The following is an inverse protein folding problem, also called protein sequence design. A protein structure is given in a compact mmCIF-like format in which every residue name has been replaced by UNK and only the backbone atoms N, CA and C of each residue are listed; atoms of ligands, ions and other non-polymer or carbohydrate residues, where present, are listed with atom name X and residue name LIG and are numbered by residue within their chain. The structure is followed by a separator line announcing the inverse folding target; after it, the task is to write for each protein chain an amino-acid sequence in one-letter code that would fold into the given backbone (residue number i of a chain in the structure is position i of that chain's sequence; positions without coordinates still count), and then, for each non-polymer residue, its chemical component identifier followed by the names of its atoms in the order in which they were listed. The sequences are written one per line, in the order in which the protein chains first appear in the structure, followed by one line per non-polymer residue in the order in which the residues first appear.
data_IF_247196651792
#
_entry.id   IF_247196651792
#
_cell.length_a   1.000
_cell.length_b   1.000
_cell.length_c   1.000
_cell.angle_alpha   90.00
_cell.angle_beta   90.00
_cell.angle_gamma   90.00
#
_symmetry.space_group_name_H-M   'P 1'
#
loop_
_entity.id
_entity.type
_entity.pdbx_description
1 polymer ?
#
# COMPACT_ATOMS: atom_id res chain seq x y z
N UNK A 1 -1.96 -3.92 25.44
CA UNK A 1 -1.88 -3.10 23.89
C UNK A 1 -0.02 -2.25 23.86
N UNK A 2 0.47 -2.25 22.92
CA UNK A 2 1.55 -1.75 22.31
C UNK A 2 1.40 -0.44 22.82
N UNK A 3 2.72 0.01 23.44
CA UNK A 3 2.28 1.60 24.08
C UNK A 3 3.73 1.98 23.86
N UNK A 4 4.56 1.47 23.55
CA UNK A 4 5.92 1.93 23.06
C UNK A 4 6.54 1.85 21.93
N UNK A 5 7.79 2.45 21.53
CA UNK A 5 8.50 2.14 20.33
C UNK A 5 10.14 1.82 20.69
N UNK A 6 10.29 0.39 20.64
CA UNK A 6 11.74 0.10 21.32
C UNK A 6 12.16 0.89 20.84
N UNK A 7 13.76 1.01 21.79
CA UNK A 7 14.93 2.01 22.02
C UNK A 7 15.99 1.01 21.91
N UNK A 8 16.87 1.23 21.28
CA UNK A 8 18.10 0.62 21.78
C UNK A 8 19.14 1.83 22.32
N UNK A 9 19.49 1.37 24.10
CA UNK A 9 20.60 2.38 24.55
C UNK A 9 21.97 3.06 23.15
N UNK A 10 21.66 4.29 22.88
CA UNK A 10 22.65 5.00 22.38
C UNK A 10 22.14 4.59 20.58
N UNK A 11 21.15 4.54 19.96
CA UNK A 11 20.54 4.41 18.91
C UNK A 11 19.33 5.24 18.90
N UNK A 12 19.42 6.32 17.93
CA UNK A 12 17.92 6.79 17.53
C UNK A 12 17.17 6.10 16.97
N UNK A 13 16.06 5.94 16.53
CA UNK A 13 15.24 5.74 15.11
C UNK A 13 15.31 6.11 14.01
N UNK A 14 15.74 5.66 13.19
CA UNK A 14 15.62 6.10 11.86
C UNK A 14 14.52 6.91 11.58
N UNK A 15 14.59 7.89 10.62
CA UNK A 15 13.54 8.94 10.82
C UNK A 15 13.65 9.46 9.08
N UNK A 16 12.50 9.50 8.60
CA UNK A 16 12.18 9.87 6.91
C UNK A 16 11.33 11.21 6.82
N UNK A 17 11.50 12.20 6.97
CA UNK A 17 10.81 13.32 5.40
C UNK A 17 10.22 12.46 4.40
N UNK A 18 8.21 12.37 5.11
CA UNK A 18 7.98 11.90 3.49
C UNK A 18 6.54 12.79 3.17
N UNK A 19 6.32 12.37 1.74
CA UNK A 19 5.06 13.15 1.38
C UNK A 19 4.05 12.22 0.58
N UNK A 20 3.06 12.05 0.49
CA UNK A 20 1.93 11.50 -0.13
C UNK A 20 0.93 12.45 -1.43
N UNK A 21 1.38 12.55 -2.68
CA UNK A 21 -0.02 13.74 -3.14
C UNK A 21 -0.88 13.65 -3.05
N UNK A 22 -1.25 14.75 -2.61
CA UNK A 22 -2.86 14.70 -2.60
C UNK A 22 -3.74 14.51 -3.75
N UNK A 23 -3.18 15.14 -5.27
CA UNK A 23 -3.52 15.17 -6.04
C UNK A 23 -3.34 13.59 -6.93
N UNK A 24 -1.98 12.77 -6.74
CA UNK A 24 -1.72 11.52 -7.42
C UNK A 24 -1.44 9.99 -6.70
N UNK A 25 -1.63 10.70 -5.46
CA UNK A 25 -1.12 9.35 -4.63
C UNK A 25 0.35 9.10 -4.73
N UNK A 26 1.02 10.27 -5.69
CA UNK A 26 2.81 9.52 -5.21
C UNK A 26 3.59 9.82 -4.22
N UNK A 27 4.05 8.47 -3.76
CA UNK A 27 4.72 8.45 -2.62
C UNK A 27 6.41 9.09 -2.85
N UNK A 28 6.98 10.27 -1.69
CA UNK A 28 8.22 10.47 -2.31
C UNK A 28 8.51 10.78 -0.42
N UNK A 29 9.87 10.55 -0.38
CA UNK A 29 10.85 10.19 0.94
C UNK A 29 12.17 10.24 0.80
N UNK A 30 12.51 11.46 1.95
CA UNK A 30 14.54 11.10 1.72
C UNK A 30 14.35 11.52 3.22
N UNK A 31 15.93 10.99 4.17
CA UNK A 31 16.31 11.08 4.73
C UNK A 31 15.74 12.27 6.33
N UNK A 32 15.11 12.37 7.63
CA UNK A 32 14.88 13.16 7.62
C UNK A 32 15.77 14.85 8.20
N UNK A 33 17.32 14.01 8.17
CA UNK A 33 17.95 15.09 8.65
C UNK A 33 18.73 15.94 6.64
N UNK A 34 18.28 15.42 5.60
CA UNK A 34 18.49 15.62 4.57
C UNK A 34 17.74 17.01 4.14
N UNK A 35 16.30 16.68 4.39
CA UNK A 35 15.52 17.62 3.84
C UNK A 35 14.71 18.55 4.86
N UNK A 36 14.17 19.61 5.06
CA UNK A 36 13.09 20.41 5.50
C UNK A 36 11.36 20.13 4.72
N UNK A 37 11.46 19.54 4.27
CA UNK A 37 10.11 18.98 3.42
C UNK A 37 9.86 18.97 1.55
N UNK A 38 8.91 18.45 1.10
CA UNK A 38 8.63 18.94 -0.15
C UNK A 38 7.68 19.66 -0.63
N UNK A 39 7.98 20.37 -1.38
CA UNK A 39 7.54 21.93 -2.07
C UNK A 39 6.23 21.18 -3.41
N UNK A 40 6.93 20.50 -3.99
CA UNK A 40 6.38 19.57 -4.94
C UNK A 40 6.21 18.16 -5.26
N UNK A 41 5.39 17.54 -6.54
CA UNK A 41 5.08 16.23 -6.36
C UNK A 41 6.09 15.64 -7.20
N UNK A 42 7.47 14.99 -7.04
CA UNK A 42 7.97 14.38 -8.33
C UNK A 42 7.39 13.87 -9.32
N UNK A 43 5.99 13.68 -9.73
CA UNK A 43 5.59 12.53 -10.92
C UNK A 43 4.63 13.44 -10.94
N UNK A 44 3.79 14.30 -10.79
CA UNK A 44 2.61 15.37 -11.56
C UNK A 44 2.93 16.55 -11.21
N UNK A 45 3.77 16.91 -10.56
CA UNK A 45 4.41 18.98 -10.20
C UNK A 45 3.19 19.28 -9.46
N UNK A 46 2.39 18.88 -8.91
CA UNK A 46 1.54 19.06 -8.24
C UNK A 46 1.65 19.79 -7.10
N UNK A 47 1.39 20.80 -6.30
CA UNK A 47 2.07 21.58 -4.93
C UNK A 47 1.44 20.32 -3.79
N UNK A 48 2.65 19.65 -2.69
CA UNK A 48 2.51 18.96 -1.57
C UNK A 48 1.46 19.57 -0.71
N UNK A 49 0.84 18.92 -0.24
CA UNK A 49 -0.77 19.10 0.69
C UNK A 49 0.19 19.19 2.09
N UNK A 50 -1.01 18.38 2.95
CA UNK A 50 -0.86 18.20 4.17
C UNK A 50 -0.94 17.32 5.07
N UNK A 51 -0.50 16.12 3.81
CA UNK A 51 -0.09 15.00 4.02
C UNK A 51 1.56 14.00 3.75
N UNK A 52 1.66 14.77 4.65
CA UNK A 52 3.37 15.08 4.71
C UNK A 52 3.74 15.17 6.08
N UNK A 53 4.95 14.74 6.20
CA UNK A 53 5.95 15.06 7.70
C UNK A 53 6.86 13.89 7.68
N UNK A 54 6.77 13.63 9.43
CA UNK A 54 8.22 13.19 9.58
C UNK A 54 7.82 11.49 10.01
N UNK A 55 8.18 10.27 8.98
CA UNK A 55 7.70 8.69 9.74
C UNK A 55 9.32 8.39 10.42
N UNK A 56 9.17 7.44 11.76
CA UNK A 56 9.91 6.91 12.59
C UNK A 56 9.71 5.47 11.96
N UNK A 57 10.63 5.01 11.87
CA UNK A 57 11.04 3.45 11.72
C UNK A 57 11.19 3.07 12.65
N UNK A 58 10.15 1.78 13.16
CA UNK A 58 10.27 0.97 14.36
C UNK A 58 10.76 -0.80 14.18
N UNK A 59 12.43 0.04 14.08
CA UNK A 59 13.02 -1.35 13.87
C UNK A 59 13.59 -2.34 14.82
N UNK A 60 13.00 -1.84 15.75
CA UNK A 60 12.93 -2.54 17.25
C UNK A 60 12.40 -3.13 17.37
N UNK A 61 11.10 -3.05 17.30
CA UNK A 61 10.03 -3.37 17.28
C UNK A 61 8.91 -2.56 18.85
N UNK A 62 7.83 -3.18 19.11
CA UNK A 62 7.33 -2.03 20.03
C UNK A 62 7.33 -3.53 21.51
N UNK A 63 6.83 -2.15 22.67
CA UNK A 63 6.37 -3.01 23.97
C UNK A 63 5.18 -2.73 24.18
N UNK A 64 4.69 -3.60 25.16
CA UNK A 64 3.15 -3.17 25.56
C UNK A 64 3.59 -2.53 26.97
N UNK A 65 1.80 -1.89 27.19
CA UNK A 65 1.91 -1.17 28.31
C UNK A 65 1.96 -2.14 29.62
N UNK A 66 2.58 -1.54 30.49
CA UNK A 66 2.21 -2.45 31.95
C UNK A 66 0.82 -2.40 32.52
N UNK A 67 0.00 -2.26 32.08
CA UNK A 67 -1.82 -2.00 32.49
C UNK A 67 -1.76 -3.60 31.64
N UNK A 68 -2.64 -4.00 32.61
CA UNK A 68 -3.38 -4.96 32.55
C UNK A 68 -4.02 -5.30 31.28
N UNK A 69 -4.08 -6.26 30.24
CA UNK A 69 -4.80 -6.37 29.33
C UNK A 69 -6.05 -6.56 29.84
N UNK A 70 -7.21 -5.97 28.85
CA UNK A 70 -8.33 -6.19 29.45
C UNK A 70 -8.84 -7.19 28.95
N UNK A 71 -9.89 -7.55 29.98
CA UNK A 71 -10.37 -8.84 29.39
C UNK A 71 -10.96 -9.00 27.93
N UNK A 72 -10.45 -10.02 27.30
CA UNK A 72 -11.07 -10.40 25.34
C UNK A 72 -12.22 -10.36 25.49
N UNK A 73 -12.92 -9.06 24.48
CA UNK A 73 -14.51 -9.31 24.27
C UNK A 73 -14.83 -10.02 22.95
N UNK A 74 -15.65 -10.49 22.28
CA UNK A 74 -16.12 -11.10 21.78
C UNK A 74 -15.89 -9.56 20.04
N UNK A 75 -15.97 -8.71 20.60
CA UNK A 75 -15.98 -7.70 19.79
C UNK A 75 -14.18 -7.24 19.05
N UNK A 76 -14.23 -7.53 17.85
CA UNK A 76 -12.93 -7.42 17.58
C UNK A 76 -11.98 -6.18 17.92
N UNK A 77 -10.66 -6.10 18.06
CA UNK A 77 -10.30 -5.57 18.26
C UNK A 77 -10.12 -4.18 17.14
N UNK A 78 -10.39 -2.55 17.43
CA UNK A 78 -10.30 -1.40 16.21
C UNK A 78 -8.83 -1.35 15.80
N UNK A 79 -8.81 -2.18 14.81
CA UNK A 79 -6.99 -1.46 14.15
C UNK A 79 -7.33 0.04 13.80
N UNK A 80 -6.31 1.13 14.45
CA UNK A 80 -6.61 2.34 14.53
C UNK A 80 -6.39 2.62 13.21
N UNK A 81 -6.44 2.21 12.38
CA UNK A 81 -6.21 2.77 11.27
C UNK A 81 -5.46 1.42 9.64
N UNK A 82 -6.36 1.78 8.66
CA UNK A 82 -5.70 0.47 7.56
C UNK A 82 -4.41 1.24 6.80
N UNK A 83 -3.50 0.37 6.59
CA UNK A 83 -2.16 1.16 5.99
C UNK A 83 -1.81 0.83 4.88
N UNK A 84 -1.27 1.68 3.94
CA UNK A 84 -1.26 1.28 2.37
C UNK A 84 0.40 1.20 1.62
N UNK A 85 0.45 0.04 1.06
CA UNK A 85 1.94 0.13 0.59
C UNK A 85 1.28 1.32 -1.00
N UNK A 86 2.72 2.09 -0.77
CA UNK A 86 3.04 2.88 -2.25
C UNK A 86 4.52 2.46 -2.46
N UNK A 87 4.50 2.17 -4.17
CA UNK A 87 5.62 2.22 -4.81
C UNK A 87 6.75 3.69 -4.86
N UNK A 88 7.71 3.99 -4.69
CA UNK A 88 8.43 4.71 -4.64
C UNK A 88 8.86 5.52 -5.96
N UNK A 89 8.91 4.56 -7.04
CA UNK A 89 8.87 4.83 -8.34
C UNK A 89 10.43 4.54 -8.99
N UNK A 90 11.01 3.74 -8.11
CA UNK A 90 12.40 3.37 -7.69
C UNK A 90 12.66 1.65 -7.66
N UNK A 91 13.41 1.12 -8.96
CA UNK A 91 14.35 -0.15 -8.65
C UNK A 91 15.31 0.41 -8.96
N UNK A 92 16.57 -0.93 -8.24
CA UNK A 92 17.69 -1.11 -8.39
C UNK A 92 18.44 -2.33 -9.08
N UNK A 93 17.60 -3.31 -9.48
CA UNK A 93 18.18 -4.81 -10.05
C UNK A 93 17.63 -4.65 -11.35
N UNK A 94 17.50 -6.00 -11.70
CA UNK A 94 17.09 -6.44 -12.69
C UNK A 94 16.10 -6.14 -13.61
N UNK A 95 15.38 -5.77 -14.62
CA UNK A 95 14.49 -5.26 -15.12
C UNK A 95 14.39 -6.35 -16.12
N UNK A 96 13.30 -7.22 -16.43
CA UNK A 96 12.79 -7.68 -17.78
C UNK A 96 11.44 -7.37 -18.37
N UNK A 97 11.37 -6.65 -19.76
CA UNK A 97 9.78 -6.35 -20.00
C UNK A 97 9.68 -6.97 -21.17
N UNK A 98 8.14 -7.35 -21.05
CA UNK A 98 7.29 -7.88 -22.13
C UNK A 98 6.04 -7.20 -22.45
N UNK A 99 5.68 -7.16 -23.71
CA UNK A 99 4.50 -6.81 -24.46
C UNK A 99 3.73 -7.49 -24.76
N UNK A 100 2.15 -7.38 -24.38
CA UNK A 100 1.28 -8.25 -24.96
C UNK A 100 0.39 -7.28 -25.77
N UNK A 101 -0.23 -7.63 -26.97
CA UNK A 101 -0.76 -6.78 -28.02
C UNK A 101 -2.63 -7.60 -27.30
N UNK A 102 -3.16 -5.86 -26.70
CA UNK A 102 -4.61 -6.56 -26.13
C UNK A 102 -5.60 -6.05 -27.52
N UNK A 103 -6.66 -6.35 -27.74
CA UNK A 103 -7.75 -6.07 -28.70
C UNK A 103 -8.26 -4.02 -28.06
N UNK A 104 -8.40 -3.52 -29.52
CA UNK A 104 -9.01 -2.47 -29.41
C UNK A 104 -7.63 -1.43 -29.42
N UNK A 105 -5.93 -2.15 -29.84
CA UNK A 105 -4.92 -1.11 -29.86
C UNK A 105 -4.10 -0.90 -29.09
N UNK A 106 -4.54 -1.35 -27.25
CA UNK A 106 -4.28 -1.36 -26.18
C UNK A 106 -3.08 -2.55 -26.34
N UNK A 107 -1.68 -2.06 -25.76
CA UNK A 107 -0.67 -2.50 -25.58
C UNK A 107 -0.32 -2.72 -24.13
N UNK A 108 -0.31 -4.02 -23.12
CA UNK A 108 -0.46 -4.44 -21.83
C UNK A 108 1.44 -4.58 -21.84
N UNK A 109 2.18 -3.37 -20.84
CA UNK A 109 3.50 -3.61 -20.75
C UNK A 109 3.52 -4.59 -19.30
N UNK A 110 4.36 -5.17 -19.40
CA UNK A 110 4.85 -5.91 -18.07
C UNK A 110 6.42 -5.72 -17.98
N UNK A 111 6.34 -5.14 -16.59
CA UNK A 111 8.14 -4.83 -16.33
C UNK A 111 8.41 -5.95 -15.23
N UNK A 112 8.89 -6.80 -15.01
CA UNK A 112 9.48 -6.85 -13.74
C UNK A 112 10.47 -6.72 -13.25
N UNK A 113 10.73 -6.11 -12.24
CA UNK A 113 11.72 -5.44 -11.61
C UNK A 113 12.07 -5.87 -10.25
N UNK A 114 13.71 -6.33 -10.05
CA UNK A 114 13.75 -6.85 -8.67
C UNK A 114 14.28 -5.52 -8.02
N UNK A 115 14.35 -5.73 -6.34
CA UNK A 115 14.66 -4.33 -5.30
C UNK A 115 13.68 -2.80 -5.70
N UNK A 116 12.74 -3.92 -6.05
CA UNK A 116 11.35 -2.49 -5.95
C UNK A 116 11.28 -1.66 -5.13
N UNK A 117 11.67 -0.60 -4.62
CA UNK A 117 11.29 0.34 -3.01
C UNK A 117 9.89 0.73 -2.73
N UNK A 118 9.82 0.26 -2.00
CA UNK A 118 7.68 0.15 -1.42
C UNK A 118 7.91 0.95 -0.19
N UNK A 119 7.07 1.07 0.54
CA UNK A 119 6.82 2.18 1.34
C UNK A 119 5.57 1.70 2.50
N UNK A 120 5.17 1.75 3.53
CA UNK A 120 4.28 1.25 4.41
C UNK A 120 4.07 2.13 5.31
N UNK A 121 3.09 3.31 5.26
CA UNK A 121 3.04 4.42 6.48
C UNK A 121 1.57 4.28 7.22
N UNK A 122 1.80 4.43 8.30
CA UNK A 122 0.77 4.53 8.96
C UNK A 122 0.90 6.83 9.77
N UNK A 123 -0.04 7.30 9.11
CA UNK A 123 -0.19 8.53 9.74
C UNK A 123 -1.11 8.77 10.66
N UNK A 124 -1.74 7.86 11.51
CA UNK A 124 -2.77 7.88 12.42
C UNK A 124 -4.27 8.49 12.11
N UNK A 125 -5.02 8.22 10.59
CA UNK A 125 -5.83 9.07 10.51
C UNK A 125 -5.81 10.43 10.16
N UNK A 126 -4.57 10.91 9.95
CA UNK A 126 -3.62 12.34 10.13
C UNK A 126 -3.28 13.18 11.43
N UNK A 127 -3.99 12.36 12.61
CA UNK A 127 -3.51 12.45 13.85
C UNK A 127 -2.11 12.58 13.87
N UNK A 128 -0.99 11.52 13.62
CA UNK A 128 0.08 10.94 14.08
C UNK A 128 0.20 10.49 15.50
N UNK A 129 1.35 10.15 16.04
CA UNK A 129 1.66 9.61 16.87
C UNK A 129 2.33 10.55 18.08
N UNK A 130 2.41 10.85 19.14
CA UNK A 130 3.34 11.58 19.71
C UNK A 130 4.19 10.63 20.68
N UNK A 131 5.56 10.97 20.21
CA UNK A 131 6.76 9.81 20.86
C UNK A 131 7.68 10.89 21.22
N UNK A 132 7.74 9.84 22.94
CA UNK A 132 8.52 10.61 23.62
C UNK A 132 10.15 9.99 23.10
N UNK A 133 10.88 10.64 22.58
CA UNK A 133 12.38 10.16 22.50
C UNK A 133 13.08 9.79 23.47
N UNK A 134 12.78 10.04 24.56
CA UNK A 134 13.98 9.34 25.68
C UNK A 134 13.41 8.06 25.89
N UNK A 135 12.00 7.70 26.19
CA UNK A 135 11.53 6.44 26.27
C UNK A 135 11.01 5.08 25.62
N UNK A 136 10.09 5.72 24.58
CA UNK A 136 9.46 5.12 23.52
C UNK A 136 8.30 5.18 23.49
N UNK A 137 7.55 6.01 24.41
CA UNK A 137 6.79 6.12 25.14
C UNK A 137 5.57 6.68 24.12
N UNK A 138 4.36 6.26 23.28
CA UNK A 138 3.39 7.01 22.57
C UNK A 138 2.32 6.83 22.83
N UNK A 139 1.13 8.05 22.32
CA UNK A 139 -0.30 8.27 22.24
C UNK A 139 -0.41 8.62 20.71
N UNK A 140 -1.35 8.80 20.91
CA UNK A 140 -2.28 9.16 19.43
C UNK A 140 -2.52 10.56 19.43
N UNK A 141 -1.91 11.00 18.04
CA UNK A 141 -2.25 12.66 18.11
C UNK A 141 -3.36 13.55 18.75
N UNK A 142 -4.35 12.76 18.73
CA UNK A 142 -5.69 13.21 19.50
C UNK A 142 -5.95 13.44 21.18
N UNK A 143 -5.14 11.81 21.12
CA UNK A 143 -5.15 11.87 22.91
C UNK A 143 -4.54 12.50 23.78
N UNK A 144 -4.81 13.25 24.86
CA UNK A 144 -4.25 13.96 25.81
C UNK A 144 -2.72 13.66 25.98
N UNK A 145 -2.18 14.76 25.74
CA UNK A 145 -0.23 13.88 26.51
C UNK A 145 -0.99 14.30 27.86
N UNK A 146 -0.09 13.22 28.45
CA UNK A 146 0.37 13.01 29.79
C UNK A 146 1.49 14.07 29.85
N UNK A 147 1.25 14.88 31.09
CA UNK A 147 2.64 15.63 31.52
C UNK A 147 3.68 15.09 32.41
N UNK A 148 3.21 13.67 32.54
CA UNK A 148 4.40 12.96 33.10
C UNK A 148 4.17 11.57 32.57
N UNK A 149 4.88 10.53 32.05
CA UNK A 149 4.78 9.48 31.74
C UNK A 149 5.62 8.36 32.12
N UNK A 150 5.73 6.97 32.24
CA UNK A 150 6.54 5.87 32.47
C UNK A 150 7.17 5.35 31.63
N UNK A 151 8.79 4.80 31.70
CA UNK A 151 9.36 4.17 30.84
C UNK A 151 8.90 2.64 30.67
N UNK A 152 9.12 2.20 29.62
CA UNK A 152 8.58 0.67 29.61
C UNK A 152 9.33 -0.34 31.17
N UNK A 153 10.18 -0.21 31.49
CA UNK A 153 10.12 -0.72 33.10
C UNK A 153 9.48 -0.34 34.13
N UNK A 154 8.76 1.25 34.08
CA UNK A 154 7.85 1.13 35.32
C UNK A 154 8.48 2.51 36.04
N UNK A 155 9.70 3.07 35.45
CA UNK A 155 10.25 4.53 36.05
C UNK A 155 9.80 5.69 35.93
N UNK A 156 10.27 6.50 36.17
CA UNK A 156 9.44 8.13 35.48
C UNK A 156 10.81 8.61 35.23
N UNK A 157 9.95 8.97 33.51
CA UNK A 157 10.76 9.69 32.21
C UNK A 157 10.53 11.11 32.26
N UNK A 158 11.47 12.09 32.33
CA UNK A 158 11.60 12.80 32.39
C UNK A 158 11.49 13.64 30.80
N UNK A 159 11.43 12.34 29.71
CA UNK A 159 11.31 13.22 28.33
C UNK A 159 10.13 13.64 27.55
N UNK A 160 9.62 14.64 27.07
CA UNK A 160 8.91 15.65 26.66
C UNK A 160 8.09 15.12 25.27
N UNK A 161 7.38 14.95 25.09
CA UNK A 161 6.07 14.26 23.46
C UNK A 161 6.38 15.76 22.69
N UNK A 162 6.88 16.16 22.30
CA UNK A 162 6.77 17.59 21.51
C UNK A 162 6.39 17.55 20.16
N UNK A 163 6.36 16.36 19.34
CA UNK A 163 6.48 16.06 17.94
C UNK A 163 5.45 15.09 17.34
N UNK A 164 4.65 14.84 16.90
CA UNK A 164 3.75 14.08 15.99
C UNK A 164 4.86 13.33 14.97
N UNK A 165 5.15 12.44 14.82
CA UNK A 165 5.10 11.49 13.95
C UNK A 165 4.17 10.36 13.14
N UNK A 166 4.45 10.13 11.95
CA UNK A 166 3.90 8.43 11.49
C UNK A 166 4.37 7.63 11.64
N UNK A 167 4.11 6.57 11.66
CA UNK A 167 5.21 4.86 11.53
C UNK A 167 5.13 4.69 10.31
N UNK A 168 5.95 3.71 10.03
CA UNK A 168 6.43 3.55 8.71
C UNK A 168 7.36 2.57 8.77
N UNK A 169 7.77 2.11 7.36
CA UNK A 169 8.85 1.22 6.91
C UNK A 169 9.03 1.16 5.44
N UNK A 170 10.17 1.32 4.46
CA UNK A 170 10.66 1.06 3.44
C UNK A 170 10.99 0.02 3.26
N UNK A 171 10.86 -1.04 2.39
CA UNK A 171 11.50 -2.02 2.05
C UNK A 171 11.59 -2.64 0.57
N UNK A 172 11.92 -3.17 0.16
CA UNK A 172 12.78 -3.91 -1.40
C UNK A 172 12.10 -5.38 -1.06
N UNK A 173 11.07 -5.25 -2.77
CA UNK A 173 10.95 -6.65 -3.05
C UNK A 173 11.03 -7.13 -4.48
N UNK A 174 10.94 -7.77 -4.68
CA UNK A 174 10.30 -8.30 -6.31
C UNK A 174 8.98 -7.32 -6.74
N UNK A 175 9.18 -6.89 -7.68
CA UNK A 175 8.09 -6.10 -8.24
C UNK A 175 7.32 -6.48 -9.99
N UNK A 176 6.16 -6.68 -9.88
CA UNK A 176 5.53 -6.56 -11.47
C UNK A 176 4.88 -5.10 -11.99
N UNK A 177 5.23 -4.62 -12.48
CA UNK A 177 4.75 -3.29 -13.13
C UNK A 177 3.98 -3.59 -14.56
N UNK A 178 2.81 -3.20 -14.23
CA UNK A 178 1.75 -3.07 -15.13
C UNK A 178 1.18 -2.19 -15.78
N UNK A 179 1.07 -1.56 -17.43
CA UNK A 179 0.66 -0.24 -17.97
C UNK A 179 0.00 -0.98 -18.82
N UNK A 180 -0.83 0.12 -19.20
CA UNK A 180 -1.85 -0.31 -20.34
C UNK A 180 -1.74 0.93 -20.90
N UNK A 181 -0.85 0.76 -22.56
CA UNK A 181 -0.64 1.87 -23.25
C UNK A 181 -1.74 1.85 -23.76
N UNK A 182 -2.28 3.35 -24.48
CA UNK A 182 -3.27 3.51 -25.46
C UNK A 182 -4.54 3.46 -24.80
N UNK A 183 -4.59 3.07 -22.93
CA UNK A 183 -5.51 3.22 -22.65
C UNK A 183 -6.02 3.99 -20.96
N UNK A 184 -6.74 4.68 -21.19
CA UNK A 184 -7.29 5.85 -20.12
C UNK A 184 -8.71 5.06 -19.38
N UNK A 185 -8.73 5.43 -18.16
CA UNK A 185 -10.23 5.26 -17.69
C UNK A 185 -10.56 6.50 -16.29
N UNK A 186 -11.17 7.13 -16.06
CA UNK A 186 -11.37 8.27 -15.16
C UNK A 186 -12.88 7.92 -14.33
N UNK A 187 -12.93 6.66 -14.72
CA UNK A 187 -14.53 6.68 -13.94
C UNK A 187 -13.55 5.92 -12.38
N UNK A 188 -14.24 6.21 -11.23
CA UNK A 188 -13.74 6.12 -9.50
C UNK A 188 -13.93 4.63 -9.17
N UNK A 189 -12.80 4.55 -8.80
CA UNK A 189 -12.38 2.85 -8.12
C UNK A 189 -12.02 1.72 -9.19
N UNK A 190 -11.93 2.46 -10.97
CA UNK A 190 -11.48 1.37 -11.79
C UNK A 190 -10.49 0.53 -11.39
N UNK A 191 -9.07 1.76 -11.53
CA UNK A 191 -7.99 0.80 -11.19
C UNK A 191 -7.48 -0.01 -10.10
N UNK A 192 -8.21 0.57 -9.25
CA UNK A 192 -8.34 0.03 -7.87
C UNK A 192 -9.20 -1.26 -8.04
N UNK A 193 -10.12 -1.66 -8.80
CA UNK A 193 -10.66 -3.23 -8.99
C UNK A 193 -10.44 -4.11 -9.99
N UNK A 194 -9.53 -3.25 -11.29
CA UNK A 194 -8.58 -3.98 -12.00
C UNK A 194 -7.15 -4.15 -11.41
N UNK A 195 -6.78 -3.85 -10.54
CA UNK A 195 -5.67 -4.57 -9.65
C UNK A 195 -6.22 -5.39 -9.02
N UNK A 196 -7.35 -5.34 -7.82
CA UNK A 196 -7.76 -6.27 -6.91
C UNK A 196 -8.18 -7.29 -7.99
N UNK A 197 -8.63 -7.37 -9.11
CA UNK A 197 -9.55 -8.50 -9.98
C UNK A 197 -7.83 -9.05 -10.15
N UNK A 198 -7.15 -8.76 -10.48
CA UNK A 198 -5.34 -9.10 -11.38
C UNK A 198 -4.93 -9.56 -10.38
N UNK A 199 -4.99 -9.36 -8.99
CA UNK A 199 -4.38 -9.91 -8.01
C UNK A 199 -5.25 -12.08 -7.65
N UNK A 200 -6.45 -11.38 -7.60
CA UNK A 200 -7.24 -12.86 -7.48
C UNK A 200 -6.85 -13.53 -8.89
N UNK A 201 -6.41 -13.25 -10.11
CA UNK A 201 -6.27 -14.04 -11.32
C UNK A 201 -5.27 -14.51 -11.19
N UNK A 202 -4.11 -13.69 -10.94
CA UNK A 202 -2.59 -14.09 -10.49
C UNK A 202 -2.55 -15.51 -9.05
N UNK A 203 -3.64 -15.33 -8.01
CA UNK A 203 -3.98 -16.44 -7.37
C UNK A 203 -4.19 -17.65 -7.76
N UNK A 204 -5.38 -16.79 -8.89
CA UNK A 204 -6.08 -18.68 -8.93
C UNK A 204 -5.32 -19.30 -10.36
N UNK A 205 -4.38 -18.39 -11.19
CA UNK A 205 -3.96 -18.96 -12.46
C UNK A 205 -2.53 -19.76 -11.44
N UNK A 206 -2.02 -19.43 -10.86
CA UNK A 206 -0.86 -19.87 -10.29
C UNK A 206 -0.77 -20.67 -9.29
N UNK A 207 -1.37 -20.43 -9.17
CA UNK A 207 -1.94 -21.68 -7.04
C UNK A 207 -1.00 -20.64 -6.37
N UNK A 208 -0.79 -19.42 -6.49
CA UNK A 208 -0.47 -18.59 -5.19
C UNK A 208 -1.37 -18.21 -3.96
N UNK A 209 -1.28 -18.54 -2.75
CA UNK A 209 -1.94 -17.78 -1.42
C UNK A 209 -1.80 -16.19 -2.21
N UNK A 210 -3.55 -15.88 -1.75
CA UNK A 210 -4.08 -14.58 -1.94
C UNK A 210 -3.24 -13.63 -1.15
N UNK A 211 -3.37 -14.05 -0.04
CA UNK A 211 -2.43 -13.39 0.97
C UNK A 211 -0.81 -13.21 1.05
N UNK A 212 -0.32 -13.82 0.18
CA UNK A 212 1.33 -14.06 -0.07
C UNK A 212 1.77 -12.76 -1.34
N UNK A 213 0.17 -12.22 -1.92
CA UNK A 213 0.39 -11.04 -3.09
C UNK A 213 -0.46 -9.60 -2.56
N UNK A 214 0.24 -8.65 -2.66
CA UNK A 214 -0.62 -7.54 -2.66
C UNK A 214 -0.10 -6.59 -3.85
N UNK A 215 -1.07 -5.45 -3.94
CA UNK A 215 -0.66 -4.57 -5.03
C UNK A 215 -0.74 -3.14 -4.46
N UNK A 216 -0.31 -1.69 -5.59
CA UNK A 216 -0.81 -0.86 -5.05
C UNK A 216 -0.81 -0.31 -6.66
N UNK A 217 -1.12 0.98 -6.61
CA UNK A 217 -1.38 2.10 -8.11
C UNK A 217 -0.33 2.88 -7.92
N UNK A 218 0.37 3.14 -9.04
CA UNK A 218 1.66 4.19 -9.23
C UNK A 218 1.07 5.34 -9.88
N UNK A 219 1.46 6.15 -9.97
CA UNK A 219 0.88 7.29 -10.72
C UNK A 219 2.35 7.55 -12.25
N UNK A 220 1.44 7.55 -13.10
CA UNK A 220 2.25 8.07 -14.07
C UNK A 220 2.22 9.13 -14.61
N UNK A 221 3.96 10.14 -14.98
CA UNK A 221 4.11 11.19 -15.41
C UNK A 221 3.07 11.58 -16.62
N UNK A 222 2.30 12.77 -16.55
CA UNK A 222 1.62 13.04 -18.13
C UNK A 222 0.07 12.67 -17.75
N UNK A 223 -0.32 11.51 -17.12
CA UNK A 223 -1.75 11.47 -16.91
C UNK A 223 -1.96 10.18 -15.78
N UNK A 224 -2.17 11.13 -13.86
CA UNK A 224 -1.52 10.46 -13.49
C UNK A 224 -2.77 9.94 -12.90
N UNK A 225 -3.76 10.10 -13.09
CA UNK A 225 -5.41 9.46 -12.57
C UNK A 225 -5.80 8.47 -13.31
N UNK A 226 -5.20 9.31 -15.14
CA UNK A 226 -6.41 8.19 -15.50
C UNK A 226 -5.85 6.99 -16.57
N UNK A 227 -4.52 7.14 -16.38
CA UNK A 227 -3.83 5.65 -16.66
C UNK A 227 -2.63 5.49 -15.91
N UNK A 228 -2.75 4.83 -14.48
CA UNK A 228 -2.05 4.75 -13.66
C UNK A 228 -1.03 3.24 -13.73
N UNK A 229 -0.26 3.12 -13.28
CA UNK A 229 1.05 1.78 -13.71
C UNK A 229 0.21 1.13 -11.90
N UNK A 230 -0.17 -0.27 -12.24
CA UNK A 230 -0.75 -1.55 -11.41
C UNK A 230 0.62 -2.05 -10.39
N UNK A 231 1.36 -2.06 -9.87
CA UNK A 231 2.32 -2.47 -8.93
C UNK A 231 2.15 -3.78 -8.20
N UNK A 232 2.28 -5.12 -9.13
CA UNK A 232 2.47 -6.69 -7.96
C UNK A 232 3.53 -6.70 -7.08
N UNK A 233 3.26 -7.33 -6.03
CA UNK A 233 4.39 -7.80 -5.57
C UNK A 233 4.29 -8.90 -4.43
N UNK A 234 4.89 -9.80 -4.04
CA UNK A 234 4.95 -10.70 -2.79
C UNK A 234 5.08 -10.07 -2.00
N UNK A 235 4.25 -10.46 -0.95
CA UNK A 235 4.10 -9.89 0.27
C UNK A 235 4.43 -10.91 1.24
N UNK A 236 5.61 -11.64 1.51
CA UNK A 236 6.51 -12.33 2.03
C UNK A 236 7.32 -11.66 2.58
N UNK A 237 7.95 -12.07 3.40
CA UNK A 237 9.25 -11.82 4.16
C UNK A 237 10.48 -12.01 3.31
N UNK A 238 11.40 -11.15 2.36
CA UNK A 238 12.52 -11.49 1.98
C UNK A 238 12.05 -11.64 0.12
N UNK A 239 10.76 -11.88 -0.10
CA UNK A 239 10.17 -12.29 -1.52
C UNK A 239 10.24 -13.28 -1.70
N UNK A 240 9.27 -14.15 -2.14
CA UNK A 240 8.89 -15.25 -3.17
C UNK A 240 9.56 -15.70 -4.39
N UNK A 241 9.75 -14.26 -5.11
CA UNK A 241 10.00 -14.27 -6.11
C UNK A 241 8.59 -14.79 -7.41
N UNK A 242 7.58 -14.69 -6.65
CA UNK A 242 6.25 -15.30 -7.91
C UNK A 242 6.14 -14.40 -8.67
N UNK A 243 5.74 -12.70 -8.52
CA UNK A 243 5.50 -12.00 -9.78
C UNK A 243 6.68 -11.94 -10.83
N UNK A 244 7.99 -12.24 -10.41
CA UNK A 244 9.07 -12.30 -11.67
C UNK A 244 8.53 -13.27 -12.66
N UNK A 245 8.15 -14.31 -12.14
CA UNK A 245 7.49 -15.66 -12.88
C UNK A 245 6.38 -15.42 -14.58
N UNK A 246 5.63 -14.55 -13.78
CA UNK A 246 4.56 -13.69 -14.71
C UNK A 246 4.77 -13.07 -16.00
N UNK A 247 5.98 -12.48 -16.15
CA UNK A 247 6.92 -12.03 -16.95
C UNK A 247 6.87 -13.21 -18.61
N UNK A 248 5.56 -13.65 -18.66
CA UNK A 248 5.48 -14.33 -20.06
C UNK A 248 3.85 -13.87 -20.02
N UNK A 249 4.01 -14.07 -21.81
CA UNK A 249 3.47 -13.24 -22.13
C UNK A 249 1.97 -14.41 -22.08
N UNK A 250 2.06 -15.81 -22.38
CA UNK A 250 1.10 -17.21 -22.15
C UNK A 250 0.59 -16.90 -20.49
N UNK A 251 1.78 -16.60 -19.86
CA UNK A 251 1.12 -16.78 -17.97
C UNK A 251 -0.06 -15.97 -18.05
N UNK A 252 1.00 -14.46 -18.66
CA UNK A 252 -0.58 -13.32 -18.18
C UNK A 252 -1.70 -13.67 -19.03
N UNK A 253 -2.26 -14.13 -19.89
CA UNK A 253 -3.62 -14.06 -20.62
C UNK A 253 -3.86 -15.03 -20.05
N UNK A 254 -3.02 -16.15 -19.42
CA UNK A 254 -3.85 -17.20 -18.23
C UNK A 254 -4.84 -16.43 -17.06
N UNK A 255 -3.80 -15.15 -16.64
CA UNK A 255 -4.26 -14.30 -15.40
C UNK A 255 -4.62 -13.21 -15.69
N UNK A 256 -5.36 -12.87 -16.86
CA UNK A 256 -6.10 -12.27 -17.20
C UNK A 256 -7.75 -12.66 -17.46
N UNK A 257 -7.64 -13.90 -18.06
CA UNK A 257 -8.59 -14.87 -18.54
C UNK A 257 -9.20 -15.11 -16.95
N UNK A 258 -8.61 -16.03 -15.87
CA UNK A 258 -8.77 -15.96 -14.61
C UNK A 258 -9.32 -15.06 -13.73
N UNK A 259 -8.71 -13.68 -13.84
CA UNK A 259 -9.60 -12.33 -13.47
C UNK A 259 -11.08 -12.52 -13.92
N UNK A 260 -11.41 -12.86 -15.32
CA UNK A 260 -12.68 -12.34 -15.89
C UNK A 260 -13.43 -13.59 -15.63
N UNK A 261 -13.09 -14.87 -15.62
CA UNK A 261 -13.71 -15.72 -15.12
C UNK A 261 -14.40 -15.64 -13.35
N UNK A 262 -13.77 -15.45 -12.87
CA UNK A 262 -13.41 -15.29 -11.52
C UNK A 262 -15.22 -13.63 -11.47
N UNK A 263 -14.90 -12.76 -11.71
CA UNK A 263 -15.77 -12.13 -11.75
C UNK A 263 -16.87 -12.27 -12.22
N UNK A 264 -17.56 -12.73 -13.37
CA UNK A 264 -17.92 -13.18 -14.32
C UNK A 264 -19.44 -14.30 -13.27
N UNK A 265 -18.19 -15.26 -12.35
CA UNK A 265 -18.90 -16.32 -11.45
C UNK A 265 -19.37 -15.59 -10.14
N UNK A 266 -19.41 -14.79 -9.73
CA UNK A 266 -19.74 -13.84 -8.91
C UNK A 266 -20.99 -13.34 -9.37
N UNK A 267 -21.97 -13.22 -8.34
CA UNK A 267 -23.54 -12.52 -8.18
C UNK A 267 -23.66 -11.43 -7.48
N UNK A 268 -22.47 -10.22 -6.82
CA UNK A 268 -22.73 -9.29 -5.96
C UNK A 268 -23.37 -8.46 -6.92
N UNK A 269 -24.15 -7.23 -6.20
CA UNK A 269 -24.67 -6.34 -7.45
C UNK A 269 -25.66 -6.76 -8.36
N UNK A 270 -26.16 -7.92 -8.42
CA UNK A 270 -26.55 -8.49 -9.47
C UNK A 270 -26.60 -8.43 -10.88
N UNK A 271 -27.53 -8.83 -12.08
CA UNK A 271 -26.93 -8.30 -13.21
C UNK A 271 -26.13 -7.21 -13.75
N UNK A 272 -26.69 -5.92 -13.33
CA UNK A 272 -25.54 -4.79 -13.05
C UNK A 272 -24.11 -4.90 -13.09
N UNK A 273 -23.64 -5.81 -11.95
CA UNK A 273 -22.29 -6.16 -11.17
C UNK A 273 -21.67 -4.71 -10.78
N UNK A 274 -22.70 -3.87 -10.62
CA UNK A 274 -22.68 -2.32 -9.79
C UNK A 274 -21.46 -2.56 -8.36
N UNK A 275 -21.16 -3.53 -7.95
CA UNK A 275 -20.78 -3.83 -6.76
C UNK A 275 -19.50 -4.66 -6.24
N UNK A 276 -18.76 -4.89 -5.38
CA UNK A 276 -17.98 -5.54 -4.56
C UNK A 276 -18.31 -7.13 -3.77
N UNK A 277 -17.54 -7.70 -3.59
CA UNK A 277 -17.63 -8.45 -2.43
C UNK A 277 -16.49 -9.62 -1.67
N UNK A 278 -16.35 -10.11 -0.68
CA UNK A 278 -15.12 -10.84 -0.35
C UNK A 278 -14.96 -12.23 -1.45
N UNK A 279 -15.81 -12.37 -2.46
CA UNK A 279 -15.63 -13.60 -3.18
C UNK A 279 -15.13 -13.11 -4.56
N UNK A 280 -15.00 -11.53 -4.84
CA UNK A 280 -14.52 -10.91 -6.29
C UNK A 280 -13.70 -9.82 -5.73
N UNK A 281 -13.61 -8.75 -4.96
CA UNK A 281 -12.48 -7.94 -4.85
C UNK A 281 -12.25 -7.45 -3.93
N UNK A 282 -13.06 -7.58 -2.75
CA UNK A 282 -12.72 -7.53 -1.18
C UNK A 282 -11.82 -8.21 -0.62
N UNK A 283 -10.96 -7.79 -0.07
CA UNK A 283 -9.50 -7.93 0.70
C UNK A 283 -10.17 -7.51 1.77
N UNK A 284 -8.65 -7.69 3.15
CA UNK A 284 -9.08 -7.14 4.36
C UNK A 284 -7.95 -6.17 3.83
N UNK A 285 -6.89 -6.28 3.28
CA UNK A 285 -6.35 -5.39 3.02
C UNK A 285 -6.38 -4.12 2.51
N UNK A 286 -7.83 -4.18 1.64
CA UNK A 286 -8.57 -2.86 0.97
C UNK A 286 -9.27 -2.59 1.05
N UNK A 287 -9.73 -2.42 2.54
CA UNK A 287 -10.72 -1.56 3.05
C UNK A 287 -10.90 -0.73 2.81
N UNK A 288 -9.66 0.25 2.39
CA UNK A 288 -10.11 1.80 2.44
C UNK A 288 -10.71 2.26 1.77
N UNK A 289 -10.63 1.05 0.42
CA UNK A 289 -11.43 1.50 -0.86
C UNK A 289 -12.63 0.51 -1.38
N UNK A 290 -13.00 -0.17 -0.64
CA UNK A 290 -14.49 -1.21 -0.77
C UNK A 290 -15.25 -0.18 -1.57
N UNK A 291 -15.77 0.98 -0.75
CA UNK A 291 -16.74 1.76 -1.65
C UNK A 291 -16.97 1.85 -2.93
N UNK A 292 -15.32 1.96 -3.47
CA UNK A 292 -15.29 2.25 -4.78
C UNK A 292 -15.18 1.03 -5.75
N UNK A 293 -14.96 -0.09 -5.07
CA UNK A 293 -15.01 -1.25 -5.40
C UNK A 293 -15.65 -2.06 -6.33
N UNK A 294 -15.86 -2.20 -7.89
CA UNK A 294 -17.13 -2.43 -8.78
C UNK A 294 -16.73 -3.29 -9.75
N UNK A 295 -17.36 -4.31 -9.28
CA UNK A 295 -16.32 -5.74 -10.35
C UNK A 295 -17.22 -5.42 -12.20
N UNK A 296 -18.52 -4.63 -12.42
CA UNK A 296 -18.96 -4.50 -13.58
C UNK A 296 -17.78 -3.82 -14.88
N UNK A 297 -17.23 -2.65 -13.98
CA UNK A 297 -16.82 -1.81 -14.47
C UNK A 297 -15.20 -2.99 -15.23
N UNK A 298 -15.05 -3.62 -14.70
CA UNK A 298 -13.29 -4.47 -14.99
C UNK A 298 -14.29 -5.84 -15.84
N UNK A 299 -15.33 -6.29 -15.77
CA UNK A 299 -16.16 -7.23 -16.96
C UNK A 299 -16.03 -6.70 -18.08
N UNK A 300 -16.53 -5.27 -18.08
CA UNK A 300 -16.40 -4.43 -19.01
C UNK A 300 -15.36 -4.59 -20.12
N UNK A 301 -14.40 -3.76 -19.11
CA UNK A 301 -13.01 -3.40 -19.78
C UNK A 301 -12.11 -5.06 -20.13
N UNK A 302 -12.25 -5.91 -19.32
CA UNK A 302 -11.74 -7.11 -19.73
C UNK A 302 -12.17 -8.06 -20.66
N UNK A 303 -13.53 -8.33 -21.06
CA UNK A 303 -14.41 -8.37 -22.12
C UNK A 303 -14.15 -8.14 -23.57
N UNK A 304 -13.62 -6.63 -23.46
CA UNK A 304 -13.52 -5.69 -24.76
C UNK A 304 -12.03 -5.90 -25.22
N UNK A 305 -11.17 -5.87 -23.91
CA UNK A 305 -9.69 -5.84 -24.70
C UNK A 305 -8.61 -7.70 -24.77
N UNK A 306 -9.74 -8.49 -24.09
CA UNK A 306 -9.05 -9.68 -24.46
C UNK A 306 -10.43 -10.76 -24.80
N UNK A 307 -11.03 -10.76 -25.96
CA UNK A 307 -11.96 -11.69 -26.57
C UNK A 307 -11.45 -12.62 -26.18
N UNK A 308 -11.79 -13.76 -25.49
CA UNK A 308 -12.02 -14.99 -25.80
C UNK A 308 -11.96 -15.64 -27.19
#
# INVERSE_FOLDING_TARGET
TSRYIRRLPNREWESFFYAICDQCQSYQSERAELTKGFTHCNVCGSRIGRNQGIFIVPAFGFIAGQENPGNPGEEKPEKTYTTRVYFSGKSSGEEEKVCLKLAGGIELELTAASRGKLAVINNAGHYGFRVCRACGFTVLGNESVPGQHKTPWGNDCPGKMLNRYSLGHEFETDILKLYFHGYQDTRKGFWHSLLYALLEGVSSAMQIERQDLDGCLYPMPGNPLGSPALILFDDVPGGAGHVRRLVREESFKEVLQASLNRLQRCECGGVEGNASCYGCLRHYRNQFCHDELNRGMVIEFLAKVFPL
#
